data_IF_966770384818
#
_entry.id   IF_966770384818
#
_cell.length_a   1.000
_cell.length_b   1.000
_cell.length_c   1.000
_cell.angle_alpha   90.00
_cell.angle_beta   90.00
_cell.angle_gamma   90.00
#
_symmetry.space_group_name_H-M   'P 1'
#
loop_
_entity.id
_entity.type
_entity.pdbx_description
1 polymer ?
#
# COMPACT_ATOMS: atom_id res chain seq x y z
N UNK A 1 -4.01 23.10 -0.17
CA UNK A 1 -4.89 21.55 0.14
C UNK A 1 -4.38 20.11 0.50
N UNK A 2 -4.02 19.40 1.28
CA UNK A 2 -3.32 17.95 1.37
C UNK A 2 -3.97 16.79 0.53
N UNK A 3 -3.27 16.91 -0.33
CA UNK A 3 -3.98 15.98 -1.51
C UNK A 3 -4.63 14.26 -1.60
N UNK A 4 -4.52 13.95 0.07
CA UNK A 4 -4.52 12.99 0.56
C UNK A 4 -6.00 12.77 0.79
N UNK A 5 -6.74 14.13 1.06
CA UNK A 5 -8.11 14.01 0.99
C UNK A 5 -9.24 13.98 0.25
N UNK A 6 -8.35 14.16 -1.12
CA UNK A 6 -8.83 14.65 -2.32
C UNK A 6 -10.04 13.72 -3.25
N UNK A 7 -11.40 13.34 -2.90
CA UNK A 7 -12.24 12.99 -3.36
C UNK A 7 -12.49 12.79 -5.09
N UNK A 8 -11.10 13.33 -5.80
CA UNK A 8 -11.63 13.34 -7.18
C UNK A 8 -11.10 12.41 -7.44
N UNK A 9 -11.97 11.56 -8.37
CA UNK A 9 -11.68 10.47 -9.55
C UNK A 9 -10.25 10.25 -10.46
N UNK A 10 -10.05 11.47 -10.90
CA UNK A 10 -9.05 11.64 -11.89
C UNK A 10 -7.79 12.69 -11.42
N UNK A 11 -7.63 12.70 -9.75
CA UNK A 11 -6.32 13.35 -8.92
C UNK A 11 -5.79 11.97 -8.67
N UNK A 12 -4.45 12.05 -9.00
CA UNK A 12 -3.13 10.94 -8.85
C UNK A 12 -3.25 10.60 -7.21
N UNK A 13 -3.48 11.45 -6.90
CA UNK A 13 -3.32 11.46 -5.14
C UNK A 13 -4.65 11.44 -4.67
N UNK A 14 -5.71 11.20 -5.32
CA UNK A 14 -6.42 11.32 -4.67
C UNK A 14 -7.22 10.03 -3.38
N UNK A 15 -7.74 10.19 -2.56
CA UNK A 15 -7.81 9.20 -1.55
C UNK A 15 -8.43 7.83 -2.32
N UNK A 16 -9.31 7.83 -3.39
CA UNK A 16 -9.17 6.53 -4.38
C UNK A 16 -8.37 6.03 -5.00
N UNK A 17 -7.53 6.96 -5.80
CA UNK A 17 -6.16 5.96 -6.01
C UNK A 17 -5.31 5.87 -5.79
N UNK A 18 -4.95 5.99 -3.86
CA UNK A 18 -4.22 5.88 -3.20
C UNK A 18 -4.76 5.03 -2.00
N UNK A 19 -5.87 4.77 -2.34
CA UNK A 19 -6.54 3.63 -1.65
C UNK A 19 -6.22 2.49 -1.39
N UNK A 20 -5.76 1.47 -0.21
CA UNK A 20 -5.05 0.26 -0.44
C UNK A 20 -6.31 -0.85 0.18
N UNK A 21 -6.78 -0.61 1.54
CA UNK A 21 -7.67 -1.58 1.86
C UNK A 21 -8.36 -0.66 3.18
N UNK A 22 -9.42 -1.65 3.33
CA UNK A 22 -10.14 -0.80 4.43
C UNK A 22 -9.73 -1.36 5.83
N UNK A 23 -9.35 -0.01 6.62
CA UNK A 23 -8.68 -0.02 7.85
C UNK A 23 -9.64 -1.28 8.65
N UNK A 24 -9.14 -1.78 9.53
CA UNK A 24 -9.74 -2.88 10.36
C UNK A 24 -10.42 -2.37 11.79
N UNK A 25 -9.53 -1.27 11.99
CA UNK A 25 -10.15 -0.35 13.21
C UNK A 25 -11.35 0.30 12.95
N UNK A 26 -11.52 0.91 11.97
CA UNK A 26 -12.83 2.08 11.02
C UNK A 26 -13.63 1.26 10.00
N UNK A 27 -13.29 0.65 9.85
CA UNK A 27 -14.25 -0.23 8.81
C UNK A 27 -14.78 0.34 8.05
N UNK A 28 -14.11 1.45 7.32
CA UNK A 28 -15.28 2.15 6.44
C UNK A 28 -14.21 2.95 5.95
N UNK A 29 -13.20 3.08 6.32
CA UNK A 29 -12.27 3.81 5.05
C UNK A 29 -10.87 3.03 4.69
N UNK A 30 -10.77 4.08 3.95
CA UNK A 30 -9.31 3.00 2.54
C UNK A 30 -8.12 4.02 3.52
N UNK A 31 -6.97 2.87 3.84
CA UNK A 31 -5.89 3.07 4.12
C UNK A 31 -5.25 3.85 2.91
N UNK A 32 -4.39 4.34 3.42
CA UNK A 32 -3.70 5.47 2.17
C UNK A 32 -1.96 5.07 1.94
N UNK A 33 -1.11 5.18 1.00
CA UNK A 33 -0.14 4.90 0.96
C UNK A 33 0.96 6.26 1.26
N UNK A 34 1.58 6.56 2.48
CA UNK A 34 2.60 7.62 2.41
C UNK A 34 3.39 7.73 1.42
N UNK A 35 4.01 8.60 0.51
CA UNK A 35 4.29 8.87 -0.74
C UNK A 35 5.93 9.33 -0.17
N UNK A 36 6.11 9.61 1.40
CA UNK A 36 6.88 10.24 1.70
C UNK A 36 8.12 9.58 2.78
N UNK A 37 6.93 8.35 3.07
CA UNK A 37 7.92 7.61 4.11
C UNK A 37 9.46 6.45 3.55
N UNK A 38 9.62 7.06 2.44
CA UNK A 38 10.65 5.90 2.02
C UNK A 38 12.06 6.63 2.90
N UNK A 39 12.35 5.39 3.20
CA UNK A 39 12.82 4.04 2.41
C UNK A 39 11.61 3.24 3.66
N UNK A 40 11.14 3.93 4.75
CA UNK A 40 9.97 2.56 5.98
C UNK A 40 8.78 3.18 5.44
N UNK A 41 7.98 2.54 4.22
CA UNK A 41 6.75 2.68 3.79
C UNK A 41 5.65 2.68 4.38
N UNK A 42 4.75 3.27 4.61
CA UNK A 42 3.90 3.01 5.75
C UNK A 42 2.66 3.64 5.06
N UNK A 43 1.66 2.60 5.54
CA UNK A 43 -0.07 2.99 5.56
C UNK A 43 -0.71 3.75 6.68
N UNK A 44 -1.42 4.97 6.41
CA UNK A 44 -2.39 5.62 7.21
C UNK A 44 -3.75 5.55 7.02
N UNK A 45 -4.82 5.58 7.84
CA UNK A 45 -6.03 5.80 7.81
C UNK A 45 -6.15 7.36 7.52
N UNK A 46 -6.95 7.40 7.32
CA UNK A 46 -7.17 9.34 7.83
C UNK A 46 -8.22 9.75 8.36
N UNK A 47 -8.90 8.76 8.96
CA UNK A 47 -9.64 8.88 9.50
C UNK A 47 -10.05 8.54 11.27
N UNK A 48 -8.85 7.10 11.55
CA UNK A 48 -8.11 7.02 12.88
C UNK A 48 -6.77 6.73 12.72
N UNK A 49 -6.17 6.85 13.98
CA UNK A 49 -5.05 6.64 14.08
C UNK A 49 -3.92 5.54 13.94
N UNK A 50 -4.60 4.81 12.70
CA UNK A 50 -4.00 3.35 12.59
C UNK A 50 -3.21 3.45 11.74
N UNK A 51 -1.89 2.86 11.85
CA UNK A 51 -0.80 3.14 11.23
C UNK A 51 -0.24 1.45 10.43
N UNK A 52 -0.27 1.50 9.15
CA UNK A 52 0.53 -0.22 9.44
C UNK A 52 1.86 0.02 8.64
N UNK A 53 2.87 -0.66 9.09
CA UNK A 53 4.42 -0.54 8.71
C UNK A 53 3.80 -1.74 7.35
N UNK A 54 5.03 -1.40 6.14
CA UNK A 54 4.82 -2.13 5.18
C UNK A 54 6.84 -2.62 5.51
N UNK A 55 7.19 -3.98 5.02
CA UNK A 55 7.98 -4.78 5.02
C UNK A 55 9.42 -3.70 4.68
N UNK A 56 10.52 -3.56 5.25
CA UNK A 56 11.55 -2.89 4.99
C UNK A 56 12.34 -3.54 3.70
N UNK A 57 13.15 -2.64 2.80
CA UNK A 57 13.95 -3.35 1.78
C UNK A 57 12.58 -2.49 0.57
N UNK A 58 12.00 -1.96 0.35
CA UNK A 58 11.10 -1.55 -0.37
C UNK A 58 11.82 -0.13 -0.92
N UNK A 59 12.39 -0.24 -2.14
CA UNK A 59 12.91 1.25 -2.75
C UNK A 59 11.65 1.87 -3.47
N UNK A 60 10.11 1.77 -3.66
CA UNK A 60 8.72 2.37 -4.47
C UNK A 60 7.80 1.46 -4.07
N UNK A 61 6.86 2.10 -3.75
CA UNK A 61 5.55 0.89 -3.44
C UNK A 61 4.92 2.04 -4.48
N UNK A 62 3.91 1.44 -5.20
CA UNK A 62 2.59 2.03 -5.79
C UNK A 62 1.43 1.26 -5.48
N UNK A 63 0.69 1.76 -5.40
CA UNK A 63 -1.26 1.60 -5.86
C UNK A 63 -1.40 0.86 -7.10
N UNK A 64 -1.96 -0.50 -7.48
CA UNK A 64 -2.42 -0.32 -8.76
C UNK A 64 -4.21 -0.54 -9.04
N UNK A 65 -4.34 -0.85 -10.25
CA UNK A 65 -5.86 -0.81 -10.28
C UNK A 65 -6.63 -2.09 -10.24
N UNK A 66 -5.52 -2.64 -9.85
CA UNK A 66 -5.64 -4.51 -10.03
C UNK A 66 -6.35 -4.81 -8.03
N UNK A 67 -7.17 -5.46 -7.75
CA UNK A 67 -7.89 -5.23 -6.75
C UNK A 67 -7.91 -7.04 -6.16
N UNK A 68 -7.74 -7.92 -5.24
CA UNK A 68 -7.69 -8.89 -4.64
C UNK A 68 -8.77 -9.59 -4.96
N UNK A 69 -8.87 -11.09 -5.67
CA UNK A 69 -10.35 -11.42 -5.88
C UNK A 69 -10.61 -12.26 -4.42
N UNK A 70 -9.59 -12.46 -3.65
CA UNK A 70 -9.97 -12.92 -2.41
C UNK A 70 -9.99 -12.44 -0.76
N UNK A 71 -9.56 -10.97 -1.22
CA UNK A 71 -9.86 -10.34 0.16
C UNK A 71 -10.87 -8.85 -0.40
N UNK A 72 -10.54 -8.19 -1.76
CA UNK A 72 -10.79 -7.09 -2.17
C UNK A 72 -10.38 -5.83 -1.90
N UNK A 73 -9.04 -6.06 -1.06
CA UNK A 73 -7.96 -5.03 -1.42
C UNK A 73 -7.56 -4.85 -2.61
N UNK A 74 -7.11 -3.38 -3.00
CA UNK A 74 -6.17 -2.92 -3.86
C UNK A 74 -4.73 -3.86 -3.53
N UNK A 75 -4.06 -4.12 -4.99
CA UNK A 75 -3.21 -4.84 -5.21
C UNK A 75 -1.81 -4.01 -5.34
N UNK A 76 -0.82 -3.94 -4.09
CA UNK A 76 0.42 -2.92 -4.31
C UNK A 76 0.93 -3.41 -5.29
N UNK A 77 2.19 -2.52 -6.08
CA UNK A 77 3.12 -2.90 -6.53
C UNK A 77 4.38 -2.12 -5.57
N UNK A 78 5.16 -2.97 -5.57
CA UNK A 78 6.52 -3.00 -4.67
C UNK A 78 7.78 -3.31 -5.60
N UNK A 79 8.56 -1.82 -5.85
CA UNK A 79 10.10 -2.13 -6.45
C UNK A 79 10.75 -2.22 -5.07
N UNK A 80 11.30 -3.49 -5.10
CA UNK A 80 13.12 -3.84 -4.08
C UNK A 80 13.88 -3.13 -4.96
N UNK A 81 15.13 -2.81 -3.82
CA UNK A 81 16.32 -2.42 -4.64
C UNK A 81 16.94 -3.40 -4.87
N UNK A 82 17.65 -3.69 -5.82
CA UNK A 82 18.02 -4.84 -7.06
C UNK A 82 19.36 -5.65 -5.69
N UNK A 83 19.93 -4.83 -4.45
CA UNK A 83 21.07 -5.37 -3.74
C UNK A 83 19.59 -6.19 -2.83
N UNK A 84 18.76 -5.23 -2.47
CA UNK A 84 17.96 -5.52 -1.35
C UNK A 84 16.98 -6.58 -1.33
N UNK A 85 16.54 -7.18 -2.97
CA UNK A 85 15.12 -8.17 -2.96
C UNK A 85 15.38 -9.54 -2.25
N UNK A 86 14.36 -9.40 -1.53
CA UNK A 86 14.07 -10.83 -0.83
C UNK A 86 13.42 -11.89 -1.83
N UNK A 87 13.22 -11.62 -3.69
CA UNK A 87 12.81 -12.22 -4.36
C UNK A 87 14.05 -13.05 -4.88
N UNK A 88 13.33 -14.67 -4.88
CA UNK A 88 14.24 -15.39 -5.10
C UNK A 88 14.91 -15.94 -6.93
N UNK A 89 14.00 -14.83 -7.64
CA UNK A 89 14.39 -15.22 -9.25
C UNK A 89 15.10 -13.95 -9.43
N UNK A 90 16.05 -12.62 -8.34
CA UNK A 90 16.22 -11.24 -8.54
C UNK A 90 15.60 -10.01 -9.47
N UNK A 91 13.91 -10.53 -9.32
CA UNK A 91 13.30 -9.92 -9.47
C UNK A 91 13.68 -8.76 -8.91
N UNK A 92 13.29 -7.28 -8.95
CA UNK A 92 12.85 -6.17 -8.57
C UNK A 92 11.67 -5.71 -7.93
N UNK A 93 10.59 -6.14 -8.99
CA UNK A 93 9.09 -6.00 -8.66
C UNK A 93 8.30 -7.39 -8.18
N UNK A 94 7.79 -6.50 -7.44
CA UNK A 94 6.71 -7.57 -6.49
C UNK A 94 5.37 -6.95 -6.99
N UNK A 95 4.25 -7.64 -7.11
CA UNK A 95 2.92 -7.78 -6.92
C UNK A 95 2.18 -8.30 -5.85
N UNK A 96 1.65 -7.90 -4.79
CA UNK A 96 0.94 -8.26 -3.88
C UNK A 96 -0.08 -7.77 -2.99
N UNK A 97 -0.89 -8.44 -2.19
CA UNK A 97 -2.32 -8.15 -1.52
C UNK A 97 -1.91 -7.86 0.09
N UNK A 98 -2.22 -6.89 0.91
CA UNK A 98 -1.16 -6.64 2.13
C UNK A 98 -2.28 -7.57 2.68
N UNK A 99 -3.25 -8.07 2.75
CA UNK A 99 -4.29 -8.88 3.18
C UNK A 99 -3.99 -10.26 3.74
N UNK A 100 -3.10 -10.55 2.26
CA UNK A 100 -3.49 -12.21 1.73
C UNK A 100 -2.20 -12.58 1.55
N UNK A 101 -0.92 -12.09 0.62
CA UNK A 101 0.23 -11.95 0.32
C UNK A 101 1.31 -12.35 1.59
N UNK A 102 2.03 -13.10 1.88
CA UNK A 102 2.93 -13.56 2.84
C UNK A 102 3.67 -12.56 2.88
N UNK A 103 4.41 -12.13 1.82
CA UNK A 103 5.56 -11.18 1.70
C UNK A 103 5.17 -9.51 2.36
N UNK A 104 3.69 -9.16 1.96
CA UNK A 104 3.39 -8.04 2.21
C UNK A 104 2.03 -8.07 3.43
N UNK A 105 2.21 -8.83 4.27
CA UNK A 105 1.45 -9.24 5.20
C UNK A 105 1.61 -8.71 6.17
N UNK A 106 1.28 -7.75 6.58
CA UNK A 106 1.77 -6.47 8.09
C UNK A 106 0.40 -6.79 9.08
N UNK A 107 -0.65 -7.91 8.51
CA UNK A 107 -1.78 -7.12 9.52
C UNK A 107 -1.53 -9.00 10.60
N UNK A 108 -1.53 -8.91 11.90
CA UNK A 108 -2.15 -10.33 12.48
C UNK A 108 -3.04 -10.99 12.33
#
# INVERSE_FOLDING_TARGET
>A
MLCFMCPHPTCRHSLIAEGVCACPECSVTLVLLDPVGAPKWRLYCNMCNCLVFLPEGAYRITTTREHCVKCEPTVLEVDFNKKTTPLEDGATLYTGCILCDELLCCIP
#
